data_IF_841792988023
#
_entry.id   IF_841792988023
#
_cell.length_a   1.000
_cell.length_b   1.000
_cell.length_c   1.000
_cell.angle_alpha   90.00
_cell.angle_beta   90.00
_cell.angle_gamma   90.00
#
_symmetry.space_group_name_H-M   'P 1'
#
loop_
_entity.id
_entity.type
_entity.pdbx_description
1 polymer ?
#
# COMPACT_ATOMS: atom_id res chain seq x y z
N UNK A 1 -44.88 43.75 -33.45
CA UNK A 1 -45.23 43.37 -32.08
C UNK A 1 -45.61 41.88 -32.45
N UNK A 2 -44.92 40.93 -32.06
CA UNK A 2 -44.92 39.69 -31.39
C UNK A 2 -45.77 38.84 -30.86
N UNK A 3 -45.63 37.65 -31.90
CA UNK A 3 -44.76 36.60 -31.17
C UNK A 3 -44.81 35.41 -32.33
N UNK A 4 -44.03 35.42 -32.69
CA UNK A 4 -42.45 34.40 -32.26
C UNK A 4 -43.30 33.13 -31.64
N UNK A 5 -42.87 32.19 -33.02
CA UNK A 5 -42.48 30.59 -33.28
C UNK A 5 -42.93 29.48 -32.15
N UNK A 6 -43.46 29.23 -33.21
CA UNK A 6 -43.69 27.37 -32.39
C UNK A 6 -42.40 26.39 -32.11
N UNK A 7 -42.23 27.08 -30.65
CA UNK A 7 -41.61 26.08 -29.79
C UNK A 7 -41.57 26.15 -28.58
N UNK A 8 -42.41 25.06 -28.48
CA UNK A 8 -42.76 24.42 -26.99
C UNK A 8 -42.30 23.25 -26.85
N UNK A 9 -41.27 22.63 -26.26
CA UNK A 9 -40.71 21.39 -25.56
C UNK A 9 -41.18 20.22 -26.23
N UNK A 10 -40.49 19.94 -27.30
CA UNK A 10 -39.76 18.53 -27.21
C UNK A 10 -39.64 17.58 -25.81
N UNK A 11 -41.04 16.83 -25.50
CA UNK A 11 -40.67 15.97 -24.07
C UNK A 11 -39.68 14.85 -24.52
N UNK A 12 -39.05 15.02 -23.91
CA UNK A 12 -37.79 13.90 -23.95
C UNK A 12 -37.49 13.57 -22.92
N UNK A 13 -38.29 12.55 -22.43
CA UNK A 13 -38.25 11.66 -21.52
C UNK A 13 -36.43 11.00 -21.85
N UNK A 14 -35.67 11.36 -21.39
CA UNK A 14 -34.78 10.90 -21.34
C UNK A 14 -34.69 10.63 -19.87
N UNK A 15 -35.04 8.81 -19.65
CA UNK A 15 -34.95 7.90 -18.58
C UNK A 15 -33.46 8.41 -18.11
N UNK A 16 -33.49 8.69 -16.75
CA UNK A 16 -32.65 8.87 -15.64
C UNK A 16 -32.30 7.03 -15.64
N UNK A 17 -31.73 6.81 -16.48
CA UNK A 17 -30.94 5.73 -15.60
C UNK A 17 -30.04 6.01 -14.65
N UNK A 18 -30.54 5.83 -13.56
CA UNK A 18 -29.77 5.95 -12.12
C UNK A 18 -28.96 4.80 -12.63
N UNK A 19 -27.67 4.73 -13.26
CA UNK A 19 -26.69 4.63 -12.72
C UNK A 19 -26.50 4.79 -11.10
N UNK A 20 -26.73 3.25 -10.53
CA UNK A 20 -26.45 3.47 -9.16
C UNK A 20 -25.02 2.39 -9.66
N UNK A 21 -24.06 3.65 -9.62
CA UNK A 21 -22.62 3.25 -8.78
C UNK A 21 -23.24 2.82 -7.68
N UNK A 22 -23.06 1.44 -7.14
CA UNK A 22 -22.78 1.06 -5.80
C UNK A 22 -21.70 1.44 -6.06
N UNK A 23 -21.21 2.51 -5.26
CA UNK A 23 -19.46 2.19 -4.63
C UNK A 23 -19.60 1.30 -3.90
N UNK A 24 -18.89 0.32 -4.09
CA UNK A 24 -18.37 -0.64 -3.42
C UNK A 24 -17.60 0.03 -2.68
N UNK A 25 -18.13 -0.39 -1.07
CA UNK A 25 -17.43 0.80 0.07
C UNK A 25 -16.27 -0.38 -0.10
N UNK A 26 -15.56 -0.05 -0.95
CA UNK A 26 -14.09 -0.46 -0.16
C UNK A 26 -13.64 -0.33 1.47
N UNK A 27 -14.05 -1.38 1.79
CA UNK A 27 -13.70 -1.48 3.41
C UNK A 27 -12.00 -1.16 3.73
N UNK A 28 -11.73 -0.33 4.02
CA UNK A 28 -10.23 0.37 3.94
C UNK A 28 -9.57 -0.71 4.86
N UNK A 29 -8.91 -1.73 4.45
CA UNK A 29 -8.31 -2.57 5.57
C UNK A 29 -7.30 -2.16 6.36
N UNK A 30 -6.96 -2.09 7.55
CA UNK A 30 -6.54 -0.87 8.43
C UNK A 30 -4.68 -1.63 8.28
N UNK A 31 -4.36 -0.96 7.66
CA UNK A 31 -2.87 -1.54 7.47
C UNK A 31 -2.11 -1.86 9.06
N UNK A 32 -1.64 -2.88 8.92
CA UNK A 32 -0.64 -2.95 10.36
C UNK A 32 0.82 -3.15 9.76
N UNK A 33 1.87 -2.55 11.14
CA UNK A 33 2.91 -2.87 11.27
C UNK A 33 3.65 -3.20 12.35
N UNK A 34 5.10 -3.89 11.42
CA UNK A 34 5.86 -5.07 12.14
C UNK A 34 7.26 -4.28 11.91
N UNK A 35 7.77 -4.74 13.35
CA UNK A 35 9.83 -4.33 13.26
C UNK A 35 10.07 -6.02 14.07
N UNK A 36 10.44 -6.78 13.47
CA UNK A 36 11.10 -8.19 13.53
C UNK A 36 9.87 -8.96 14.28
N UNK A 37 9.22 -8.83 13.29
CA UNK A 37 7.59 -9.51 13.71
C UNK A 37 6.92 -9.13 15.27
N UNK A 38 7.20 -8.71 15.32
CA UNK A 38 6.71 -7.79 16.76
C UNK A 38 5.97 -6.27 15.90
N UNK A 39 4.10 -6.47 16.53
CA UNK A 39 3.63 -5.07 15.81
C UNK A 39 4.04 -4.30 16.60
N UNK A 40 3.71 -2.79 15.78
CA UNK A 40 3.92 -1.73 16.29
C UNK A 40 2.53 -0.67 15.81
N UNK A 41 2.69 0.64 16.14
CA UNK A 41 2.29 1.41 16.02
C UNK A 41 3.09 2.17 14.74
N UNK A 42 2.25 2.62 13.96
CA UNK A 42 2.68 3.63 12.40
C UNK A 42 3.68 4.26 12.80
N UNK A 43 3.39 5.16 14.46
CA UNK A 43 4.25 6.15 14.04
C UNK A 43 5.72 5.50 14.74
N UNK A 44 5.57 4.66 15.40
CA UNK A 44 7.37 3.65 15.94
C UNK A 44 7.63 3.55 14.56
N UNK A 45 7.05 2.42 13.88
CA UNK A 45 7.25 2.08 12.53
C UNK A 45 8.29 3.20 11.91
N UNK A 46 7.35 4.05 11.22
CA UNK A 46 7.82 5.33 10.57
C UNK A 46 9.33 6.17 11.14
N UNK A 47 9.26 5.88 12.96
CA UNK A 47 10.42 6.57 13.42
C UNK A 47 11.65 5.74 13.26
N UNK A 48 11.24 3.90 13.49
CA UNK A 48 12.37 3.25 12.84
C UNK A 48 13.28 3.36 11.56
N UNK A 49 11.78 3.16 10.13
CA UNK A 49 12.23 3.53 9.16
C UNK A 49 13.44 4.62 8.21
N UNK A 50 12.64 5.90 9.19
CA UNK A 50 13.76 7.35 9.16
C UNK A 50 14.90 7.09 9.31
N UNK A 51 15.42 6.18 9.87
CA UNK A 51 16.73 5.87 10.46
C UNK A 51 17.50 5.26 9.46
N UNK A 52 16.50 4.43 8.30
CA UNK A 52 17.57 3.55 7.71
C UNK A 52 18.30 4.26 6.19
N UNK A 53 19.25 4.02 6.02
CA UNK A 53 19.62 4.17 4.60
C UNK A 53 19.44 2.74 3.30
N UNK A 54 18.34 3.31 2.58
CA UNK A 54 17.93 2.27 1.68
C UNK A 54 19.80 1.70 0.71
N UNK A 55 19.50 0.71 0.61
CA UNK A 55 20.32 0.12 -0.21
C UNK A 55 20.43 -0.53 -1.50
N UNK A 56 19.39 -0.14 -1.67
CA UNK A 56 18.61 -0.85 -2.98
C UNK A 56 18.11 -2.59 -3.01
N UNK A 57 17.96 -3.02 -4.02
CA UNK A 57 17.16 -4.64 -3.52
C UNK A 57 15.78 -4.18 -3.95
N UNK A 58 15.67 -2.91 -4.94
CA UNK A 58 13.65 -2.31 -4.80
C UNK A 58 13.11 -3.68 -5.57
N UNK A 59 11.89 -3.73 -4.97
CA UNK A 59 10.86 -5.08 -6.14
C UNK A 59 9.50 -4.50 -6.32
N UNK A 60 8.51 -4.38 -7.02
CA UNK A 60 7.42 -4.30 -7.05
C UNK A 60 6.65 -5.96 -7.80
N UNK A 61 6.18 -6.08 -6.96
CA UNK A 61 5.29 -7.54 -7.96
C UNK A 61 3.65 -7.54 -7.44
N UNK A 62 2.89 -8.08 -8.35
CA UNK A 62 1.80 -8.59 -8.22
C UNK A 62 1.24 -9.54 -7.62
N UNK A 63 0.10 -9.81 -6.74
CA UNK A 63 -0.08 -10.97 -6.18
C UNK A 63 -1.54 -10.91 -6.88
N UNK A 64 -2.34 -12.54 -6.51
CA UNK A 64 -3.40 -12.88 -7.28
C UNK A 64 -4.84 -12.10 -6.93
N UNK A 65 -4.47 -11.11 -5.81
CA UNK A 65 -5.42 -10.46 -5.23
C UNK A 65 -5.10 -9.17 -4.91
N UNK A 66 -3.14 -8.34 -5.25
CA UNK A 66 -3.05 -7.09 -4.79
C UNK A 66 -1.84 -7.07 -5.19
N UNK A 67 -0.55 -6.81 -4.20
CA UNK A 67 0.92 -6.60 -4.52
C UNK A 67 1.72 -6.51 -3.24
N UNK A 68 2.79 -6.30 -3.28
CA UNK A 68 3.87 -6.23 -2.80
C UNK A 68 4.97 -5.37 -3.24
N UNK A 69 5.64 -4.16 -2.09
CA UNK A 69 6.83 -3.55 -2.75
C UNK A 69 7.42 -3.77 -1.60
N UNK A 70 8.67 -3.46 -1.57
CA UNK A 70 9.87 -3.62 -0.70
C UNK A 70 11.21 -3.44 -1.15
N UNK A 71 12.15 -3.01 -0.04
CA UNK A 71 13.57 -3.16 -0.59
C UNK A 71 14.56 -3.11 0.63
N UNK A 72 15.76 -3.37 0.38
CA UNK A 72 16.93 -3.62 1.29
C UNK A 72 17.21 -2.27 1.70
N UNK A 73 17.45 -2.18 3.22
CA UNK A 73 17.94 -1.28 3.88
C UNK A 73 18.74 -1.63 5.44
N UNK A 74 19.76 -0.62 5.45
CA UNK A 74 20.60 -0.84 7.00
C UNK A 74 20.40 0.14 8.14
N UNK A 75 20.59 0.42 8.96
CA UNK A 75 21.01 0.96 10.24
C UNK A 75 22.42 2.22 9.91
N UNK A 76 22.52 3.26 10.96
CA UNK A 76 23.23 3.26 11.24
C UNK A 76 25.04 2.74 11.59
N UNK A 77 24.42 1.43 12.36
CA UNK A 77 25.61 0.52 12.67
C UNK A 77 25.74 -0.39 11.47
N UNK A 78 25.28 -0.42 10.49
CA UNK A 78 25.72 -1.55 9.28
C UNK A 78 24.49 -2.47 9.44
N UNK A 79 23.66 -2.99 10.09
CA UNK A 79 23.17 -3.84 10.37
C UNK A 79 21.77 -3.94 9.17
N UNK A 80 21.93 -4.84 8.11
CA UNK A 80 20.81 -4.98 7.41
C UNK A 80 19.24 -5.22 7.33
N UNK A 81 18.37 -4.82 6.77
CA UNK A 81 17.03 -4.78 7.27
C UNK A 81 16.37 -5.24 5.90
N UNK A 82 15.03 -5.87 5.67
CA UNK A 82 14.06 -5.29 4.44
C UNK A 82 13.16 -4.82 4.83
N UNK A 83 12.77 -4.31 4.03
CA UNK A 83 11.09 -3.12 4.54
C UNK A 83 10.43 -4.31 3.48
N UNK A 84 9.16 -4.34 3.27
CA UNK A 84 7.94 -5.17 2.69
C UNK A 84 7.24 -4.42 2.86
N UNK A 85 6.21 -4.21 2.29
CA UNK A 85 4.75 -3.86 2.10
C UNK A 85 3.87 -4.72 1.35
N UNK A 86 3.09 -5.09 1.98
CA UNK A 86 1.66 -6.14 0.99
C UNK A 86 0.48 -5.42 0.93
N UNK A 87 -0.34 -4.87 0.08
CA UNK A 87 -1.44 -4.97 -0.30
C UNK A 87 -2.43 -5.74 -0.56
N UNK A 88 -3.52 -6.24 -0.05
CA UNK A 88 -4.93 -7.13 -0.26
C UNK A 88 -6.16 -6.68 0.15
N UNK A 89 -6.91 -7.34 -0.34
CA UNK A 89 -8.38 -7.32 -0.12
C UNK A 89 -8.60 -7.05 1.34
N UNK A 90 -7.72 -8.12 2.12
CA UNK A 90 -8.06 -8.60 3.26
C UNK A 90 -6.69 -8.57 4.65
N UNK A 91 -5.47 -7.83 3.97
CA UNK A 91 -4.43 -7.81 4.37
C UNK A 91 -3.55 -6.66 3.63
N UNK A 92 -3.59 -5.58 4.71
CA UNK A 92 -2.21 -4.42 4.57
C UNK A 92 -1.73 -4.72 5.61
N UNK A 93 -0.30 -4.95 5.34
CA UNK A 93 0.69 -4.93 6.22
C UNK A 93 1.96 -4.43 5.85
N UNK A 94 2.86 -3.72 6.48
CA UNK A 94 4.24 -3.25 5.83
C UNK A 94 5.37 -3.87 7.31
N UNK A 95 6.37 -4.40 7.17
CA UNK A 95 7.39 -4.63 7.59
C UNK A 95 8.72 -4.51 7.80
N UNK A 96 9.20 -4.35 8.83
CA UNK A 96 10.96 -4.19 8.45
C UNK A 96 11.70 -4.93 9.46
N UNK A 97 12.11 -5.88 9.02
CA UNK A 97 12.69 -7.56 9.51
C UNK A 97 14.62 -7.47 9.11
N UNK A 98 15.40 -7.50 10.03
CA UNK A 98 16.14 -7.91 10.27
C UNK A 98 16.64 -9.12 9.18
N UNK A 99 17.48 -8.65 8.10
CA UNK A 99 18.35 -9.98 7.33
C UNK A 99 19.41 -10.32 8.25
N UNK A 100 19.40 -11.60 8.64
CA UNK A 100 20.50 -12.42 9.31
C UNK A 100 21.41 -12.55 9.02
N UNK A 101 22.57 -11.46 8.47
CA UNK A 101 24.10 -12.05 8.48
C UNK A 101 24.12 -13.37 9.13
N UNK A 102 25.33 -14.05 7.78
CA UNK A 102 25.09 -15.22 8.27
C UNK A 102 26.10 -15.61 9.67
N UNK A 103 25.64 -16.49 10.55
CA UNK A 103 25.91 -17.04 11.55
C UNK A 103 27.28 -16.85 11.64
N UNK A 104 28.25 -15.97 12.49
CA UNK A 104 29.89 -15.67 12.06
C UNK A 104 30.28 -16.92 13.55
N UNK A 105 30.00 -18.12 13.17
CA UNK A 105 30.72 -18.99 13.74
C UNK A 105 31.72 -19.17 12.72
N UNK A 106 32.76 -19.18 12.88
CA UNK A 106 34.07 -19.58 12.20
C UNK A 106 34.17 -20.96 12.90
N UNK A 107 33.96 -22.06 12.87
CA UNK A 107 34.20 -23.32 12.74
C UNK A 107 35.41 -23.26 11.44
N UNK A 108 36.52 -23.21 12.12
CA UNK A 108 37.90 -23.77 11.79
C UNK A 108 39.40 -23.66 12.78
N UNK A 109 39.67 -24.46 12.57
CA UNK A 109 39.97 -25.85 12.27
C UNK A 109 39.08 -26.79 12.65
#
# INVERSE_FOLDING_TARGET
MIEAIKAFWVFIMVLSATSSSALAMEQDTVTKYYLDEVEVTVDRFNSELSKMKETGGWFCRETDTGGATGYNCQDKAGRAYKYVCISEPHENRCSLSRINAPASGTLDP
#
